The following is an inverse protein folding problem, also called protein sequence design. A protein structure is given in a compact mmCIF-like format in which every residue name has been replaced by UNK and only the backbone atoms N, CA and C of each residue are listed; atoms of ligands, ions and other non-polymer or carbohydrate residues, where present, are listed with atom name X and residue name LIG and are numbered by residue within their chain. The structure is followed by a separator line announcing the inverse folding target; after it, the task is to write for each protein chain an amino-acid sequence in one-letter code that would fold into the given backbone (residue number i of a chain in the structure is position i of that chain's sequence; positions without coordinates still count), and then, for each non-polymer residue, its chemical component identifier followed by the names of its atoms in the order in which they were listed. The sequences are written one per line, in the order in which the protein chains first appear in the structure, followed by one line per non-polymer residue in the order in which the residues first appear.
data_IF_244841190270
#
_entry.id   IF_244841190270
#
_cell.length_a   1.000
_cell.length_b   1.000
_cell.length_c   1.000
_cell.angle_alpha   90.00
_cell.angle_beta   90.00
_cell.angle_gamma   90.00
#
_symmetry.space_group_name_H-M   'P 1'
#
loop_
_entity.id
_entity.type
_entity.pdbx_description
1 polymer ?
#
# COMPACT_ATOMS: atom_id res chain seq x y z
N UNK A 1 21.64 19.35 5.19
CA UNK A 1 22.43 18.30 6.12
C UNK A 1 23.25 17.76 5.36
N UNK A 2 24.31 17.26 5.96
CA UNK A 2 25.15 16.21 5.31
C UNK A 2 24.37 14.80 5.08
N UNK A 3 25.01 14.27 3.96
CA UNK A 3 24.23 12.93 3.29
C UNK A 3 24.64 11.71 4.46
N UNK A 4 25.79 11.49 4.83
CA UNK A 4 26.23 10.76 6.20
C UNK A 4 25.48 10.63 7.11
N UNK A 5 25.15 12.08 7.80
CA UNK A 5 24.31 12.44 8.89
C UNK A 5 22.78 11.90 8.77
N UNK A 6 22.30 12.53 7.55
CA UNK A 6 20.83 11.78 7.21
C UNK A 6 20.54 10.22 7.28
N UNK A 7 21.98 9.55 6.79
CA UNK A 7 21.54 7.47 6.91
C UNK A 7 21.71 7.33 7.99
N UNK A 8 22.50 8.09 8.93
CA UNK A 8 22.73 7.83 10.36
C UNK A 8 21.27 7.93 10.85
N UNK A 9 20.75 8.66 10.87
CA UNK A 9 19.16 9.42 11.31
C UNK A 9 18.16 8.08 11.13
N UNK A 10 18.16 7.53 9.59
CA UNK A 10 17.16 6.46 9.66
C UNK A 10 16.77 5.70 10.06
N UNK A 11 17.39 4.56 10.92
CA UNK A 11 16.95 3.88 11.82
C UNK A 11 16.53 4.30 13.34
N UNK A 12 16.88 5.75 13.57
CA UNK A 12 16.17 6.52 14.42
C UNK A 12 14.95 6.91 14.22
N UNK A 13 14.78 7.18 13.33
CA UNK A 13 13.52 7.77 12.70
C UNK A 13 12.39 6.68 12.37
N UNK A 14 13.22 5.33 12.05
CA UNK A 14 11.92 4.45 11.73
C UNK A 14 11.62 3.77 13.24
N UNK A 15 12.72 3.89 14.28
CA UNK A 15 12.40 3.30 15.51
C UNK A 15 11.46 3.99 16.08
N UNK A 16 11.32 5.36 16.00
CA UNK A 16 10.50 6.57 16.54
C UNK A 16 9.25 6.23 15.82
N UNK A 17 9.05 6.36 14.51
CA UNK A 17 7.80 5.84 13.39
C UNK A 17 7.07 4.56 14.67
N UNK A 18 7.65 3.48 14.38
CA UNK A 18 7.63 2.12 14.83
C UNK A 18 6.56 2.55 16.68
N UNK A 19 7.35 3.23 16.84
CA UNK A 19 7.30 3.41 18.61
C UNK A 19 5.76 4.21 18.59
N UNK A 20 5.78 5.30 17.75
CA UNK A 20 4.65 6.33 17.83
C UNK A 20 3.40 5.72 17.03
N UNK A 21 3.31 4.73 15.86
CA UNK A 21 2.28 4.01 15.51
C UNK A 21 1.88 2.97 16.58
N UNK A 22 2.59 2.42 16.80
CA UNK A 22 1.97 1.44 18.39
C UNK A 22 1.45 2.52 19.06
N UNK A 23 1.47 3.65 19.99
CA UNK A 23 1.24 4.43 21.19
C UNK A 23 0.04 5.04 20.71
N UNK A 24 0.10 5.43 19.37
CA UNK A 24 -1.35 5.60 18.44
C UNK A 24 -2.10 4.74 18.06
N UNK A 25 -2.08 3.52 18.08
CA UNK A 25 -3.09 2.08 18.18
C UNK A 25 -3.53 2.40 19.49
N UNK A 26 -2.77 2.11 20.37
CA UNK A 26 -3.08 2.52 21.63
C UNK A 26 -4.52 3.52 22.55
N UNK A 27 -3.85 4.70 22.21
CA UNK A 27 -4.27 5.64 22.09
C UNK A 27 -6.36 6.12 21.32
N UNK A 28 -5.86 5.88 20.22
CA UNK A 28 -6.82 5.14 19.27
C UNK A 28 -8.25 4.33 20.32
N UNK A 29 -7.44 2.95 20.74
CA UNK A 29 -8.54 2.39 21.31
C UNK A 29 -8.99 2.41 22.58
N UNK A 30 -8.50 3.54 23.04
CA UNK A 30 -9.11 4.40 24.19
C UNK A 30 -10.02 5.39 24.47
N UNK A 31 -9.31 6.21 23.30
CA UNK A 31 -9.99 7.54 23.65
C UNK A 31 -10.78 8.11 22.58
N UNK A 32 -10.28 7.46 21.14
CA UNK A 32 -11.36 7.72 19.85
C UNK A 32 -12.87 7.76 19.60
N UNK A 33 -13.36 7.02 20.69
CA UNK A 33 -14.70 7.35 20.57
C UNK A 33 -14.90 8.26 21.56
N UNK A 34 -14.09 8.98 22.08
CA UNK A 34 -14.78 10.45 22.96
C UNK A 34 -14.92 12.06 21.98
N UNK A 35 -14.28 11.65 21.04
CA UNK A 35 -13.68 12.70 20.06
C UNK A 35 -15.28 12.99 19.35
N UNK A 36 -15.97 12.11 18.90
CA UNK A 36 -17.03 12.67 17.98
C UNK A 36 -18.13 13.40 19.24
N UNK A 37 -17.86 13.72 20.46
CA UNK A 37 -18.91 14.36 21.29
C UNK A 37 -18.53 15.60 22.20
N UNK A 38 -17.13 16.17 21.47
CA UNK A 38 -16.28 16.87 21.78
C UNK A 38 -16.93 18.57 21.20
N UNK A 39 -16.82 19.65 22.56
CA UNK A 39 -17.49 20.78 21.59
C UNK A 39 -16.68 21.28 20.43
N UNK A 40 -17.30 21.92 19.64
CA UNK A 40 -16.78 22.78 18.13
C UNK A 40 -15.79 24.01 18.35
N UNK A 41 -16.66 24.74 19.68
CA UNK A 41 -16.47 26.45 19.65
C UNK A 41 -14.91 26.63 19.58
N UNK A 42 -14.03 25.49 20.11
CA UNK A 42 -12.54 26.03 19.93
C UNK A 42 -12.03 25.67 18.65
N UNK A 43 -12.61 25.04 17.86
CA UNK A 43 -12.44 24.21 16.51
C UNK A 43 -12.61 22.75 16.23
N UNK A 44 -13.02 22.49 14.86
CA UNK A 44 -13.03 20.96 14.98
C UNK A 44 -12.19 20.20 15.28
N UNK A 45 -12.61 19.12 15.99
CA UNK A 45 -11.58 18.10 16.20
C UNK A 45 -12.02 16.83 15.42
N UNK A 46 -13.05 16.61 15.09
CA UNK A 46 -13.17 15.66 14.24
C UNK A 46 -14.38 16.26 12.74
N UNK A 47 -13.68 15.58 11.72
CA UNK A 47 -13.74 16.24 10.07
C UNK A 47 -15.76 16.78 10.11
N UNK A 48 -16.21 15.85 10.90
CA UNK A 48 -17.94 16.06 10.93
C UNK A 48 -18.04 17.34 11.76
N UNK A 49 -17.11 17.95 12.54
CA UNK A 49 -17.65 19.30 13.04
C UNK A 49 -17.36 20.59 11.83
N UNK A 50 -16.41 20.22 11.30
CA UNK A 50 -16.29 21.42 10.02
C UNK A 50 -17.26 22.51 9.94
N UNK A 51 -18.39 21.39 8.64
CA UNK A 51 -19.37 22.44 9.04
C UNK A 51 -20.00 23.56 9.91
N UNK A 52 -20.31 22.67 10.99
CA UNK A 52 -20.33 23.73 12.48
C UNK A 52 -19.67 24.64 12.93
N UNK A 53 -18.70 24.15 12.48
CA UNK A 53 -17.46 24.98 12.57
C UNK A 53 -17.47 26.96 12.25
N UNK A 54 -17.60 26.23 10.70
CA UNK A 54 -18.01 27.24 9.57
C UNK A 54 -19.09 28.03 9.80
N UNK A 55 -20.13 27.60 9.89
CA UNK A 55 -21.20 28.12 10.77
C UNK A 55 -21.54 28.64 11.72
N UNK A 56 -20.26 28.66 12.30
CA UNK A 56 -19.91 29.60 14.29
C UNK A 56 -19.54 31.05 13.18
N UNK A 57 -18.07 30.47 12.42
CA UNK A 57 -17.55 31.40 11.74
C UNK A 57 -18.24 32.30 10.88
N UNK A 58 -19.45 31.99 10.22
CA UNK A 58 -19.88 32.99 9.65
C UNK A 58 -21.15 33.81 10.01
N UNK A 59 -21.54 33.33 11.53
CA UNK A 59 -22.32 33.82 12.28
C UNK A 59 -21.74 35.11 12.87
N UNK A 60 -20.11 34.64 13.06
CA UNK A 60 -19.19 36.01 13.56
C UNK A 60 -18.77 36.91 12.80
N UNK A 61 -19.32 37.15 11.64
CA UNK A 61 -19.36 38.29 10.50
C UNK A 61 -18.48 37.87 9.16
N UNK A 62 -18.00 36.34 9.05
CA UNK A 62 -17.39 35.84 7.48
C UNK A 62 -18.38 35.47 6.89
N UNK A 63 -18.64 36.55 6.11
CA UNK A 63 -19.93 36.66 5.34
C UNK A 63 -20.06 35.85 3.66
N UNK A 64 -18.69 35.09 3.28
CA UNK A 64 -18.78 33.88 1.95
C UNK A 64 -17.21 33.65 2.71
N UNK A 65 -17.92 31.78 2.58
CA UNK A 65 -17.30 30.87 3.38
C UNK A 65 -17.01 29.57 2.09
N UNK A 66 -15.45 29.52 2.19
CA UNK A 66 -15.16 28.81 0.80
C UNK A 66 -14.08 27.29 1.89
N UNK A 67 -14.67 26.32 1.65
CA UNK A 67 -14.21 24.92 2.11
C UNK A 67 -13.30 24.48 0.93
N UNK A 68 -12.28 24.29 1.33
CA UNK A 68 -11.03 23.60 0.43
C UNK A 68 -10.89 22.22 1.21
N UNK A 69 -11.25 21.21 0.19
CA UNK A 69 -11.03 20.02 1.10
C UNK A 69 -10.14 19.19 -0.62
N UNK A 70 -8.54 19.09 0.05
CA UNK A 70 -7.32 18.59 -0.76
C UNK A 70 -7.79 16.94 0.03
N UNK A 71 -7.94 16.43 -1.33
CA UNK A 71 -8.40 14.44 -1.10
C UNK A 71 -6.96 14.08 -0.81
N UNK A 72 -6.68 13.15 0.66
CA UNK A 72 -5.41 12.35 0.56
C UNK A 72 -4.33 13.47 1.18
N UNK A 73 -4.58 14.67 1.51
CA UNK A 73 -3.34 15.62 1.88
C UNK A 73 -3.04 15.11 3.57
N UNK A 74 -1.70 14.49 3.85
CA UNK A 74 -1.30 14.31 4.64
C UNK A 74 -0.39 15.59 5.33
N UNK A 75 0.22 15.53 6.63
CA UNK A 75 0.62 16.84 6.81
C UNK A 75 1.77 17.12 6.75
N UNK A 76 3.03 16.17 6.20
CA UNK A 76 3.67 16.29 5.62
C UNK A 76 3.92 17.24 4.46
N UNK A 77 2.67 16.72 3.46
CA UNK A 77 2.50 17.27 2.18
C UNK A 77 1.63 18.79 2.56
N UNK A 78 0.89 18.73 3.45
CA UNK A 78 0.55 20.44 3.88
C UNK A 78 1.89 21.14 4.47
N UNK A 79 2.34 20.79 5.08
CA UNK A 79 3.78 21.76 5.40
C UNK A 79 4.90 22.44 3.93
N UNK A 80 4.60 21.46 2.91
CA UNK A 80 5.23 21.64 1.75
C UNK A 80 4.32 22.51 0.81
N UNK A 81 2.96 22.80 0.82
CA UNK A 81 2.51 23.33 0.28
C UNK A 81 2.21 24.58 0.44
N UNK A 82 1.91 24.87 2.24
CA UNK A 82 1.99 26.30 2.87
C UNK A 82 3.06 26.82 2.78
N UNK A 83 4.38 26.06 3.24
CA UNK A 83 5.83 27.04 2.63
C UNK A 83 6.34 27.42 0.95
N UNK A 84 5.22 26.95 -0.13
CA UNK A 84 5.24 27.10 -1.27
C UNK A 84 4.05 28.29 -1.32
N UNK A 85 3.26 28.41 -0.71
CA UNK A 85 2.10 29.07 -0.55
C UNK A 85 2.97 30.68 -0.18
N UNK A 86 3.20 30.81 1.23
CA UNK A 86 4.08 31.63 1.95
C UNK A 86 4.85 32.76 1.50
N UNK A 87 5.72 31.83 0.75
CA UNK A 87 7.17 32.19 -0.33
C UNK A 87 6.41 33.32 -1.42
N UNK A 88 4.82 32.81 -2.39
CA UNK A 88 4.36 33.46 -3.04
C UNK A 88 3.91 34.45 -3.03
N UNK A 89 2.95 34.33 -1.65
CA UNK A 89 2.26 35.31 -1.28
C UNK A 89 2.41 35.75 0.17
N UNK A 90 3.57 36.28 0.63
CA UNK A 90 3.90 36.63 2.02
C UNK A 90 3.03 37.26 2.63
N UNK A 91 1.93 37.97 2.02
CA UNK A 91 0.18 38.38 3.33
C UNK A 91 -0.24 37.59 3.55
N UNK A 92 -0.05 36.30 2.62
CA UNK A 92 -0.81 35.37 3.22
C UNK A 92 -0.62 35.12 5.06
N UNK A 93 -1.84 35.02 5.58
CA UNK A 93 -1.98 34.95 7.22
C UNK A 93 -2.37 33.38 7.14
N UNK A 94 -1.72 32.46 7.94
CA UNK A 94 -2.25 31.01 8.00
C UNK A 94 -2.40 30.33 9.33
N UNK A 95 -3.48 30.28 10.06
CA UNK A 95 -4.26 29.68 11.22
C UNK A 95 -3.82 28.20 11.28
N UNK A 96 -3.41 27.34 11.97
CA UNK A 96 -3.57 25.96 11.35
C UNK A 96 -4.23 25.27 12.91
N UNK A 97 -4.53 24.36 12.84
CA UNK A 97 -5.09 23.07 14.30
C UNK A 97 -5.23 21.69 12.97
N UNK A 98 -5.33 20.77 13.97
CA UNK A 98 -5.17 19.50 13.28
C UNK A 98 -7.24 18.97 13.74
N UNK A 99 -7.36 18.11 12.76
CA UNK A 99 -8.90 17.71 13.01
C UNK A 99 -8.42 15.79 12.70
N UNK A 100 -8.93 14.97 12.93
CA UNK A 100 -8.95 13.79 12.60
C UNK A 100 -10.16 13.43 11.31
N UNK A 101 -9.55 12.49 10.82
CA UNK A 101 -10.53 11.88 9.92
C UNK A 101 -11.25 10.82 10.62
N UNK A 102 -12.77 10.60 10.19
CA UNK A 102 -13.12 9.28 10.68
C UNK A 102 -12.56 8.21 10.56
N UNK A 103 -12.56 7.06 11.42
CA UNK A 103 -12.05 5.60 11.21
C UNK A 103 -13.50 4.66 10.42
N UNK A 104 -12.99 4.16 9.67
CA UNK A 104 -11.92 3.98 8.93
C UNK A 104 -11.89 5.39 7.95
N UNK A 105 -10.14 5.61 7.48
CA UNK A 105 -10.65 6.76 6.67
C UNK A 105 -10.38 6.76 5.37
N UNK A 106 -11.13 5.53 4.72
CA UNK A 106 -11.62 6.31 3.32
C UNK A 106 -12.57 7.34 3.35
N UNK A 107 -11.99 7.95 1.59
CA UNK A 107 -12.92 8.97 1.38
C UNK A 107 -14.09 9.17 1.41
N UNK A 108 -15.07 8.08 1.52
CA UNK A 108 -16.12 8.07 1.30
C UNK A 108 -17.02 8.07 2.83
N UNK A 109 -16.16 7.60 3.72
CA UNK A 109 -16.65 7.23 5.58
C UNK A 109 -16.78 8.98 5.51
N UNK A 110 -15.01 9.20 5.67
CA UNK A 110 -14.18 10.47 6.13
C UNK A 110 -15.28 12.49 5.42
N UNK A 111 -15.21 12.06 4.17
CA UNK A 111 -15.58 13.56 3.01
C UNK A 111 -17.05 13.56 3.02
N UNK A 112 -18.02 12.36 3.06
CA UNK A 112 -19.34 12.12 3.04
C UNK A 112 -19.59 13.08 4.94
N UNK A 113 -18.74 12.50 5.89
CA UNK A 113 -19.14 12.98 7.12
C UNK A 113 -18.59 14.50 7.08
N UNK A 114 -17.66 14.77 6.54
CA UNK A 114 -17.01 16.53 6.49
C UNK A 114 -18.11 17.41 5.33
N UNK A 115 -18.70 17.07 4.42
CA UNK A 115 -19.74 17.49 3.81
C UNK A 115 -21.44 17.41 4.96
N UNK A 116 -21.63 16.80 5.32
CA UNK A 116 -23.08 16.33 5.68
C UNK A 116 -23.33 17.39 7.48
N UNK A 117 -21.60 17.31 8.01
CA UNK A 117 -21.71 17.33 9.65
C UNK A 117 -22.68 16.18 10.42
N UNK A 118 -22.84 14.82 9.61
CA UNK A 118 -22.76 13.79 9.77
C UNK A 118 -21.95 13.02 10.82
N UNK A 119 -22.33 12.06 11.68
CA UNK A 119 -21.51 10.77 12.20
C UNK A 119 -22.05 9.35 10.68
N UNK A 120 -20.69 8.67 11.01
CA UNK A 120 -20.99 7.72 9.48
C UNK A 120 -22.24 6.83 9.54
N UNK A 121 -22.93 6.73 10.93
CA UNK A 121 -23.98 6.05 11.69
C UNK A 121 -25.38 6.27 10.66
N UNK A 122 -25.73 8.00 10.76
CA UNK A 122 -26.41 8.52 10.15
C UNK A 122 -26.47 8.78 8.46
N UNK A 123 -25.88 8.43 7.94
CA UNK A 123 -25.34 7.79 6.69
C UNK A 123 -25.49 6.48 6.28
N UNK A 124 -25.68 5.45 6.81
CA UNK A 124 -25.27 4.20 6.66
C UNK A 124 -25.51 3.47 5.08
N UNK A 125 -27.01 4.17 4.71
CA UNK A 125 -27.22 3.57 3.39
C UNK A 125 -25.70 4.31 2.28
N UNK A 126 -25.33 5.04 2.16
CA UNK A 126 -24.47 5.85 1.18
C UNK A 126 -23.07 6.33 1.54
N UNK A 127 -23.36 5.32 2.77
CA UNK A 127 -21.41 5.21 3.72
C UNK A 127 -20.42 4.73 2.75
N UNK A 128 -20.78 3.98 1.36
CA UNK A 128 -19.84 3.49 0.62
C UNK A 128 -19.35 4.70 -1.17
N UNK A 129 -19.99 6.12 -1.08
CA UNK A 129 -20.00 6.64 -2.16
C UNK A 129 -20.09 8.14 -1.73
N UNK A 130 -19.48 8.74 -2.68
CA UNK A 130 -19.34 9.88 -2.47
C UNK A 130 -20.81 10.81 -3.46
N UNK A 131 -21.41 10.27 -3.75
CA UNK A 131 -22.55 11.00 -4.75
C UNK A 131 -23.43 11.59 -3.92
N UNK A 132 -23.80 11.70 -2.77
CA UNK A 132 -24.82 12.32 -2.10
C UNK A 132 -24.23 13.51 -1.32
N UNK A 133 -22.65 13.59 -1.97
CA UNK A 133 -21.97 14.97 -0.81
C UNK A 133 -22.55 16.28 -0.86
N UNK A 134 -22.83 16.63 -2.87
CA UNK A 134 -23.30 17.80 -2.86
C UNK A 134 -25.00 17.97 -2.48
N UNK A 135 -25.83 16.90 -2.21
CA UNK A 135 -27.14 17.60 -1.77
C UNK A 135 -26.87 17.38 -0.27
N UNK A 136 -26.29 16.71 0.58
CA UNK A 136 -26.03 17.00 2.24
C UNK A 136 -25.53 18.38 2.72
N UNK A 137 -24.32 18.87 1.63
CA UNK A 137 -23.56 20.22 2.09
C UNK A 137 -24.28 20.78 1.43
N UNK A 138 -25.79 20.88 1.02
CA UNK A 138 -26.82 21.85 0.37
C UNK A 138 -27.80 22.23 1.43
N UNK A 139 -28.33 20.75 1.72
CA UNK A 139 -29.20 20.54 2.83
C UNK A 139 -28.52 21.33 4.35
N UNK A 140 -27.19 20.67 4.68
CA UNK A 140 -26.43 21.40 5.82
C UNK A 140 -26.64 23.00 5.61
N UNK A 141 -26.18 23.46 4.96
CA UNK A 141 -26.41 25.06 5.04
C UNK A 141 -28.02 25.77 5.06
N UNK A 142 -28.69 24.58 4.12
CA UNK A 142 -30.12 25.44 4.16
C UNK A 142 -30.84 25.53 5.76
N UNK A 143 -30.23 23.91 6.09
CA UNK A 143 -30.72 23.86 8.16
C UNK A 143 -30.07 24.98 8.77
N UNK A 144 -28.98 25.56 8.14
CA UNK A 144 -28.80 26.71 8.49
C UNK A 144 -28.89 28.32 8.15
N UNK A 145 -29.81 28.14 7.50
CA UNK A 145 -30.42 29.57 6.52
C UNK A 145 -30.22 29.99 5.37
N UNK A 146 -29.62 29.41 4.85
CA UNK A 146 -29.20 29.93 3.35
C UNK A 146 -30.12 29.46 2.06
N UNK A 147 -29.77 29.75 1.11
CA UNK A 147 -30.82 29.06 -0.06
C UNK A 147 -30.19 28.69 -0.95
N UNK A 148 -30.89 27.28 -1.53
CA UNK A 148 -30.07 26.33 -1.90
C UNK A 148 -29.29 27.24 -3.00
N UNK A 149 -29.82 28.41 -4.07
CA UNK A 149 -28.93 29.23 -4.94
C UNK A 149 -27.54 29.93 -4.41
N UNK A 150 -27.24 29.82 -2.81
CA UNK A 150 -27.15 30.49 -2.23
C UNK A 150 -25.27 29.69 -1.97
N UNK A 151 -25.24 28.16 -1.91
CA UNK A 151 -25.27 27.31 -1.78
C UNK A 151 -23.76 26.59 -3.02
N UNK A 152 -22.81 26.98 -3.11
CA UNK A 152 -21.98 25.63 -4.37
C UNK A 152 -21.17 24.43 -4.03
N UNK A 153 -21.33 23.71 -4.50
CA UNK A 153 -20.37 22.35 -4.29
C UNK A 153 -19.66 21.89 -5.64
N UNK A 154 -18.04 21.72 -5.94
CA UNK A 154 -17.46 21.46 -7.00
C UNK A 154 -16.64 20.64 -6.73
N UNK A 155 -16.13 19.49 -7.64
CA UNK A 155 -15.32 18.39 -7.49
C UNK A 155 -14.80 18.27 -8.70
N UNK A 156 -13.36 17.48 -8.18
CA UNK A 156 -12.78 17.30 -9.46
C UNK A 156 -11.99 18.28 -10.35
N UNK A 157 -11.58 19.30 -9.05
CA UNK A 157 -10.38 20.52 -9.34
C UNK A 157 -9.23 19.85 -9.30
N UNK A 158 -8.10 19.81 -10.57
CA UNK A 158 -6.98 19.14 -10.66
C UNK A 158 -6.13 20.02 -10.87
N UNK A 159 -6.64 20.89 -12.26
CA UNK A 159 -5.68 21.81 -12.96
C UNK A 159 -5.85 23.09 -12.99
N UNK A 160 -5.07 24.07 -13.95
CA UNK A 160 -5.32 25.66 -14.12
C UNK A 160 -6.37 25.78 -14.81
N UNK A 161 -6.38 24.78 -15.84
CA UNK A 161 -7.54 25.34 -17.01
C UNK A 161 -9.11 25.26 -16.52
N UNK A 162 -9.17 24.26 -15.34
CA UNK A 162 -10.46 24.33 -14.27
C UNK A 162 -10.81 25.41 -13.54
N UNK A 163 -9.84 26.20 -13.76
CA UNK A 163 -10.18 27.52 -12.44
C UNK A 163 -10.60 28.81 -12.63
N UNK A 164 -10.79 29.17 -14.55
CA UNK A 164 -11.75 29.82 -15.08
C UNK A 164 -13.04 29.24 -14.90
N UNK A 165 -13.53 27.80 -15.06
CA UNK A 165 -14.95 27.62 -15.00
C UNK A 165 -15.33 27.70 -13.42
N UNK A 166 -14.27 27.75 -12.67
CA UNK A 166 -14.61 27.35 -11.26
C UNK A 166 -14.72 29.45 -11.11
N UNK A 167 -13.87 30.24 -11.10
CA UNK A 167 -14.01 31.43 -11.05
C UNK A 167 -15.40 31.83 -11.66
N UNK A 168 -15.60 31.49 -12.58
CA UNK A 168 -17.06 32.11 -13.17
C UNK A 168 -18.60 31.84 -12.28
N UNK A 169 -18.37 30.15 -11.44
CA UNK A 169 -19.28 29.90 -10.43
C UNK A 169 -19.01 30.84 -9.39
N UNK A 170 -18.28 30.94 -9.07
CA UNK A 170 -18.24 31.58 -7.51
C UNK A 170 -18.57 32.83 -7.80
N UNK A 171 -18.02 33.43 -8.76
CA UNK A 171 -18.49 35.62 -9.21
C UNK A 171 -20.13 35.66 -8.70
N UNK A 172 -20.63 34.58 -8.86
CA UNK A 172 -22.30 34.80 -8.59
C UNK A 172 -22.50 35.48 -7.58
N UNK A 173 -23.32 36.83 -7.20
CA UNK A 173 -23.37 38.09 -6.00
C UNK A 173 -24.17 36.56 -5.15
N UNK A 174 -24.84 35.67 -5.52
CA UNK A 174 -25.86 34.87 -4.57
C UNK A 174 -24.66 34.42 -3.43
N UNK A 175 -23.65 33.66 -3.94
CA UNK A 175 -22.77 32.48 -3.18
C UNK A 175 -22.29 33.23 -1.80
N UNK A 176 -22.92 32.65 -1.36
CA UNK A 176 -22.28 32.44 0.28
C UNK A 176 -21.50 31.56 0.81
N UNK A 177 -21.63 30.29 0.17
CA UNK A 177 -21.07 29.01 0.77
C UNK A 177 -20.56 28.14 -0.73
N UNK A 178 -19.22 27.99 -0.37
CA UNK A 178 -18.45 26.85 -1.61
C UNK A 178 -17.90 25.68 -0.73
N UNK A 179 -18.05 24.80 -1.41
CA UNK A 179 -17.45 23.70 -0.94
C UNK A 179 -16.77 22.90 -2.30
N UNK A 180 -15.34 23.16 -2.26
CA UNK A 180 -14.25 22.97 -3.21
C UNK A 180 -13.68 21.87 -2.96
N UNK A 181 -13.53 20.77 -4.00
CA UNK A 181 -12.54 19.33 -3.68
C UNK A 181 -11.76 19.12 -4.49
N UNK A 182 -10.39 19.14 -4.20
CA UNK A 182 -9.37 18.88 -5.11
C UNK A 182 -8.47 17.37 -4.94
N UNK A 183 -8.30 17.18 -6.46
CA UNK A 183 -8.10 15.33 -5.84
C UNK A 183 -6.78 15.16 -6.23
N UNK A 184 -5.94 16.13 -6.79
CA UNK A 184 -4.31 16.16 -7.25
C UNK A 184 -3.40 15.26 -6.31
N UNK A 185 -3.69 15.80 -4.81
CA UNK A 185 -2.37 14.61 -3.98
C UNK A 185 -2.98 14.00 -3.71
N UNK A 186 -3.78 13.09 -3.62
CA UNK A 186 -3.95 11.68 -4.07
C UNK A 186 -3.97 11.00 -5.29
N UNK A 187 -4.12 11.54 -6.34
CA UNK A 187 -3.72 11.09 -7.66
C UNK A 187 -2.01 11.19 -7.68
N UNK A 188 -1.64 11.74 -6.87
CA UNK A 188 -0.10 11.96 -6.71
C UNK A 188 0.64 10.71 -5.96
N UNK A 189 -0.42 10.86 -5.20
CA UNK A 189 -0.02 9.48 -4.26
C UNK A 189 -0.41 8.14 -4.26
N UNK A 190 -1.27 8.18 -5.37
CA UNK A 190 -1.78 7.14 -5.83
C UNK A 190 -0.79 6.32 -7.32
N UNK A 191 -0.40 7.65 -7.90
CA UNK A 191 0.49 6.98 -8.99
C UNK A 191 1.76 7.09 -8.97
N UNK A 192 2.47 7.08 -7.42
CA UNK A 192 3.74 7.30 -7.02
C UNK A 192 4.64 6.00 -6.72
N UNK A 193 5.55 5.74 -7.84
CA UNK A 193 6.22 4.27 -7.79
C UNK A 193 7.85 5.04 -6.69
N UNK A 194 8.50 6.20 -6.52
CA UNK A 194 9.25 6.08 -6.36
C UNK A 194 9.25 6.32 -4.76
N UNK A 195 7.73 6.14 -4.05
CA UNK A 195 7.75 6.02 -2.73
C UNK A 195 7.36 7.97 -2.59
N UNK A 196 8.00 7.85 -1.00
CA UNK A 196 7.22 9.08 -0.51
C UNK A 196 8.50 10.60 -0.83
N UNK A 197 9.77 10.17 -1.47
CA UNK A 197 10.78 11.08 -2.04
C UNK A 197 9.92 11.48 -3.57
N UNK A 198 9.73 10.71 -4.22
CA UNK A 198 8.47 10.94 -5.64
C UNK A 198 7.45 11.80 -5.78
N UNK A 199 6.75 11.62 -4.27
CA UNK A 199 5.31 12.06 -3.73
C UNK A 199 5.78 13.80 -3.44
N UNK A 200 6.98 14.11 -3.15
CA UNK A 200 7.48 15.25 -2.29
C UNK A 200 7.61 15.88 -4.18
N UNK A 201 8.86 15.16 -4.32
CA UNK A 201 8.59 16.22 -5.17
C UNK A 201 7.61 15.92 -6.40
N UNK A 202 6.51 15.46 -6.67
CA UNK A 202 5.34 15.46 -7.27
C UNK A 202 4.55 17.18 -6.59
N UNK A 203 4.26 16.73 -5.57
CA UNK A 203 3.62 18.31 -4.64
C UNK A 203 4.40 19.78 -4.99
N UNK A 204 5.94 19.35 -4.87
CA UNK A 204 6.54 20.51 -5.19
C UNK A 204 5.93 21.08 -6.55
N UNK A 205 6.48 20.19 -7.62
CA UNK A 205 6.31 20.48 -9.24
C UNK A 205 4.49 20.88 -9.17
N UNK A 206 3.87 21.01 -8.52
CA UNK A 206 2.12 20.93 -8.54
C UNK A 206 1.94 22.12 -8.35
N UNK A 207 2.73 22.44 -6.87
CA UNK A 207 2.93 24.37 -6.19
C UNK A 207 3.16 25.15 -7.45
N UNK A 208 4.51 24.78 -7.99
CA UNK A 208 5.28 25.40 -9.08
C UNK A 208 4.33 26.04 -10.09
N UNK A 209 3.93 24.73 -10.80
CA UNK A 209 2.51 25.41 -11.51
C UNK A 209 1.48 26.11 -11.30
N UNK A 210 1.43 27.03 -10.64
CA UNK A 210 0.70 28.23 -9.78
C UNK A 210 -0.39 27.42 -9.61
N UNK A 211 -0.94 26.15 -10.09
CA UNK A 211 -2.72 26.31 -9.57
C UNK A 211 -3.09 26.43 -7.80
N UNK A 212 -2.08 25.99 -6.88
CA UNK A 212 -2.78 26.19 -6.01
C UNK A 212 -2.73 27.97 -5.52
N UNK A 213 -1.78 29.07 -5.95
CA UNK A 213 -1.51 30.13 -5.88
C UNK A 213 -2.59 30.78 -6.14
N UNK A 214 -3.12 30.22 -7.77
CA UNK A 214 -3.74 31.23 -8.62
C UNK A 214 -5.57 30.76 -7.66
N UNK A 215 -5.77 29.12 -7.34
CA UNK A 215 -6.95 28.60 -6.51
C UNK A 215 -7.44 30.08 -5.14
N UNK A 216 -6.15 29.71 -4.42
CA UNK A 216 -6.17 30.63 -3.17
C UNK A 216 -6.76 32.00 -3.47
N UNK A 217 -5.95 32.48 -4.32
CA UNK A 217 -5.92 34.16 -5.06
C UNK A 217 -7.58 34.49 -5.57
N UNK A 218 -8.20 33.32 -6.27
CA UNK A 218 -9.45 33.50 -7.24
C UNK A 218 -10.41 33.20 -6.05
N UNK A 219 -10.27 32.79 -5.03
CA UNK A 219 -11.35 33.02 -4.03
C UNK A 219 -11.08 34.04 -3.05
N UNK A 220 -10.04 34.61 -2.56
CA UNK A 220 -10.10 35.55 -1.84
C UNK A 220 -10.38 36.95 -2.37
N UNK A 221 -9.95 36.95 -3.71
CA UNK A 221 -10.08 38.04 -4.56
C UNK A 221 -11.95 38.14 -4.65
N UNK A 222 -12.41 37.27 -4.82
CA UNK A 222 -13.73 37.37 -4.71
C UNK A 222 -14.36 37.47 -3.61
N UNK A 223 -13.59 37.49 -2.34
CA UNK A 223 -14.03 38.07 -0.95
C UNK A 223 -14.25 36.43 0.07
N UNK A 224 -14.34 35.47 -0.75
CA UNK A 224 -14.01 34.76 0.49
C UNK A 224 -13.67 34.21 1.41
N UNK A 225 -13.94 33.76 3.06
CA UNK A 225 -12.90 33.18 3.88
C UNK A 225 -12.57 32.06 3.30
N UNK A 226 -11.03 31.29 3.43
CA UNK A 226 -10.63 30.14 2.88
C UNK A 226 -10.27 29.08 4.07
N UNK A 227 -10.75 27.94 4.29
CA UNK A 227 -10.86 26.83 4.89
C UNK A 227 -10.22 25.99 4.47
N UNK A 228 -9.18 25.20 4.71
CA UNK A 228 -8.43 24.19 3.96
C UNK A 228 -8.45 23.29 5.09
N UNK A 229 -8.83 21.80 4.22
CA UNK A 229 -9.03 20.78 5.33
C UNK A 229 -8.37 19.55 4.37
N UNK A 230 -8.08 18.49 5.00
CA UNK A 230 -8.30 16.99 4.21
C UNK A 230 -9.67 15.73 4.55
N UNK A 231 -10.07 15.12 3.89
CA UNK A 231 -10.45 14.06 4.23
C UNK A 231 -10.20 13.18 5.16
N UNK A 232 -9.07 13.00 4.29
CA UNK A 232 -7.77 12.06 5.08
C UNK A 232 -6.68 12.16 5.03
N UNK A 233 -5.18 11.48 5.48
CA UNK A 233 -4.05 11.76 5.27
C UNK A 233 -3.51 10.60 4.18
N UNK A 234 -2.70 10.32 3.76
CA UNK A 234 -1.68 8.71 3.75
C UNK A 234 -0.87 8.82 4.22
N UNK A 235 0.21 7.05 4.21
CA UNK A 235 0.98 6.70 4.44
C UNK A 235 1.39 5.43 3.48
N UNK A 236 3.13 5.78 3.59
CA UNK A 236 3.40 4.29 3.26
C UNK A 236 3.10 2.99 3.37
N UNK A 237 3.03 2.16 3.09
CA UNK A 237 2.65 1.14 3.05
C UNK A 237 3.59 -0.57 3.05
N UNK A 238 3.72 -1.46 3.38
CA UNK A 238 4.38 -2.49 2.53
C UNK A 238 3.25 -3.78 2.56
N UNK A 239 2.76 -4.43 0.79
CA UNK A 239 1.82 -5.69 0.81
C UNK A 239 1.89 -6.56 1.93
N UNK A 240 1.09 -7.49 2.48
CA UNK A 240 0.57 -8.26 3.46
C UNK A 240 0.51 -9.65 2.78
N UNK A 241 -0.07 -9.68 1.70
CA UNK A 241 -1.01 -10.30 0.84
C UNK A 241 -2.55 -9.64 0.50
N UNK A 242 -3.09 -10.48 -0.25
CA UNK A 242 -4.51 -9.80 -0.38
C UNK A 242 -5.56 -11.09 0.55
N UNK A 243 -6.31 -11.09 1.11
CA UNK A 243 -7.39 -11.83 1.65
C UNK A 243 -7.93 -12.52 0.66
N UNK A 244 -8.29 -13.29 0.73
CA UNK A 244 -8.61 -14.24 -0.34
C UNK A 244 -9.46 -15.41 0.15
N UNK A 245 -10.65 -15.16 0.06
CA UNK A 245 -12.03 -16.14 0.90
C UNK A 245 -13.07 -16.22 0.13
N UNK A 246 -12.84 -15.70 -1.01
CA UNK A 246 -14.34 -15.28 -1.67
C UNK A 246 -15.66 -14.67 -1.21
N UNK A 247 -14.81 -13.93 -0.23
CA UNK A 247 -15.96 -13.13 0.46
C UNK A 247 -15.52 -11.65 -0.16
N UNK A 248 -16.58 -11.00 -0.57
CA UNK A 248 -16.16 -9.49 -0.84
C UNK A 248 -16.53 -8.37 0.22
N UNK A 249 -15.36 -7.76 0.79
CA UNK A 249 -15.47 -7.33 1.78
C UNK A 249 -16.20 -5.53 1.10
N UNK A 250 -17.09 -4.77 1.72
CA UNK A 250 -18.13 -3.78 1.10
C UNK A 250 -17.36 -2.71 0.80
N UNK A 251 -16.28 -2.20 1.46
CA UNK A 251 -15.53 -1.50 1.30
C UNK A 251 -13.77 -1.34 1.43
N UNK A 252 -13.09 -1.14 0.04
CA UNK A 252 -11.47 -1.60 0.26
C UNK A 252 -11.05 -0.72 -0.08
N UNK A 253 -10.28 -0.20 1.58
CA UNK A 253 -9.31 0.52 1.43
C UNK A 253 -7.79 -0.14 1.47
N UNK A 254 -6.92 0.09 1.06
CA UNK A 254 -5.57 -0.18 1.39
C UNK A 254 -4.87 -1.11 2.32
N UNK A 255 -5.07 -0.32 3.53
CA UNK A 255 -5.26 -0.68 4.77
C UNK A 255 -6.22 -1.50 6.21
N UNK A 256 -7.44 -1.05 4.93
CA UNK A 256 -8.91 -1.81 5.89
C UNK A 256 -9.57 -2.95 4.70
N UNK A 257 -10.03 -3.36 5.91
CA UNK A 257 -11.65 -4.07 5.11
C UNK A 257 -12.75 -4.14 6.18
N UNK A 258 -13.63 -3.77 5.29
CA UNK A 258 -14.98 -3.98 6.43
C UNK A 258 -15.76 -4.90 6.11
N UNK A 259 -16.56 -5.50 6.80
CA UNK A 259 -17.36 -6.48 7.08
C UNK A 259 -19.21 -6.37 7.62
N UNK A 260 -19.70 -7.12 7.20
CA UNK A 260 -20.85 -6.98 7.63
C UNK A 260 -21.60 -8.23 8.89
N UNK A 261 -20.28 -9.29 8.76
CA UNK A 261 -20.44 -10.32 9.71
C UNK A 261 -19.76 -9.87 10.39
N UNK A 262 -19.57 -10.88 11.94
CA UNK A 262 -19.04 -10.94 13.14
C UNK A 262 -18.20 -12.23 12.46
N UNK A 263 -18.55 -13.40 11.84
CA UNK A 263 -18.47 -14.53 11.20
C UNK A 263 -17.04 -13.98 10.44
N UNK A 264 -17.50 -13.73 9.40
CA UNK A 264 -16.92 -13.00 8.35
C UNK A 264 -15.18 -12.19 8.07
N UNK A 265 -15.57 -11.35 9.33
CA UNK A 265 -14.07 -10.16 10.41
C UNK A 265 -13.20 -11.64 10.88
N UNK A 266 -13.85 -12.34 11.98
CA UNK A 266 -13.16 -13.04 12.41
C UNK A 266 -12.53 -14.23 11.98
N UNK A 267 -12.92 -15.10 10.75
CA UNK A 267 -12.22 -15.64 9.44
C UNK A 267 -11.21 -15.11 8.96
N UNK A 268 -11.69 -13.87 8.60
CA UNK A 268 -10.83 -12.76 8.06
C UNK A 268 -9.17 -12.68 9.13
N UNK A 269 -9.93 -12.04 10.05
CA UNK A 269 -8.55 -11.83 10.66
C UNK A 269 -7.46 -13.36 11.28
N UNK A 270 -8.18 -14.39 11.42
CA UNK A 270 -7.60 -15.83 11.94
C UNK A 270 -6.47 -16.20 10.51
N UNK A 271 -7.22 -15.53 9.78
CA UNK A 271 -6.01 -16.26 8.52
C UNK A 271 -5.22 -15.18 8.15
N UNK A 272 -5.40 -13.63 8.82
CA UNK A 272 -4.61 -12.67 8.75
C UNK A 272 -3.63 -12.22 9.88
N UNK A 273 -2.67 -12.92 10.64
CA UNK A 273 -2.82 -12.48 11.77
C UNK A 273 -2.07 -11.46 12.29
N UNK A 274 -1.92 -10.62 11.39
CA UNK A 274 -1.22 -9.10 10.88
C UNK A 274 -2.18 -7.92 11.09
N UNK A 275 -3.36 -8.49 11.64
CA UNK A 275 -4.80 -7.35 11.65
C UNK A 275 -4.86 -7.13 13.25
N UNK A 276 -5.44 -5.77 12.89
CA UNK A 276 -6.34 -5.27 14.09
C UNK A 276 -7.63 -4.67 13.98
N UNK A 277 -8.43 -5.47 14.74
CA UNK A 277 -9.66 -5.41 15.18
C UNK A 277 -10.03 -4.06 15.82
N UNK A 278 -10.55 -3.34 15.02
CA UNK A 278 -11.31 -1.79 16.27
C UNK A 278 -12.64 -1.82 16.03
N UNK A 279 -13.48 -1.28 17.16
CA UNK A 279 -14.76 -0.97 17.10
C UNK A 279 -14.49 0.42 17.10
N UNK A 280 -15.37 1.15 16.43
CA UNK A 280 -15.28 2.57 16.00
C UNK A 280 -16.89 3.27 16.49
N UNK A 281 -16.80 3.97 17.50
CA UNK A 281 -18.02 4.49 18.01
C UNK A 281 -18.84 5.37 16.84
N UNK A 282 -19.44 5.55 16.81
CA UNK A 282 -20.32 6.14 15.32
C UNK A 282 -20.05 5.66 13.95
N UNK A 283 -20.22 4.21 13.85
CA UNK A 283 -20.03 3.13 12.75
C UNK A 283 -21.42 3.16 12.82
N UNK A 284 -22.08 2.70 11.39
CA UNK A 284 -23.26 1.84 11.33
C UNK A 284 -22.96 0.54 12.19
N UNK A 285 -23.97 0.01 13.01
CA UNK A 285 -23.68 -1.23 13.57
C UNK A 285 -23.42 -2.81 12.76
N UNK A 286 -23.72 -2.70 11.86
CA UNK A 286 -23.30 -3.49 10.99
C UNK A 286 -21.65 -3.29 9.81
N UNK A 287 -21.43 -2.13 10.31
CA UNK A 287 -19.90 -1.63 9.43
C UNK A 287 -18.52 -2.57 10.57
N UNK A 288 -18.38 -3.69 10.42
CA UNK A 288 -17.22 -4.20 11.57
C UNK A 288 -15.75 -3.83 9.94
N UNK A 289 -14.79 -3.07 11.23
CA UNK A 289 -13.46 -2.54 10.36
C UNK A 289 -12.47 -3.77 10.85
N UNK A 290 -11.39 -3.89 9.34
CA UNK A 290 -10.00 -4.67 10.26
C UNK A 290 -8.81 -4.04 9.46
N UNK A 291 -8.23 -3.89 10.24
CA UNK A 291 -6.72 -2.95 10.01
C UNK A 291 -5.81 -4.19 9.62
N UNK A 292 -5.25 -3.54 8.62
CA UNK A 292 -3.64 -4.11 8.41
C UNK A 292 -3.12 -3.50 9.70
N UNK A 293 -1.94 -4.66 10.14
CA UNK A 293 -0.76 -4.12 11.21
C UNK A 293 -0.04 -3.53 10.86
N UNK A 294 0.54 -2.48 11.73
CA UNK A 294 1.55 -2.02 11.50
C UNK A 294 1.64 -1.36 10.36
N UNK A 295 2.46 -1.11 9.83
CA UNK A 295 2.88 -0.35 8.19
C UNK A 295 2.64 -1.00 6.94
N UNK A 296 1.34 -2.12 7.23
CA UNK A 296 1.50 -2.42 5.94
C UNK A 296 -0.06 -2.75 5.40
N UNK A 297 -0.65 -3.27 4.16
CA UNK A 297 -1.34 -2.75 3.48
C UNK A 297 -1.79 -4.59 2.59
N UNK A 298 -3.03 -4.79 2.94
CA UNK A 298 -3.84 -5.56 2.19
C UNK A 298 -3.54 -5.88 0.76
N UNK A 299 -2.02 -5.62 0.06
CA UNK A 299 -1.40 -5.75 -1.58
C UNK A 299 -0.93 -6.55 -1.08
N UNK A 300 -0.71 -6.89 -2.46
CA UNK A 300 0.00 -8.32 -2.89
C UNK A 300 1.23 -7.50 -1.96
N UNK A 301 2.75 -8.42 -1.41
CA UNK A 301 3.85 -8.08 -0.57
C UNK A 301 4.69 -8.52 -2.07
N UNK A 302 5.84 -7.58 -2.28
CA UNK A 302 6.75 -7.31 -3.06
C UNK A 302 7.56 -8.40 -3.17
N UNK A 303 7.95 -8.45 -1.98
CA UNK A 303 9.31 -9.32 -1.09
C UNK A 303 8.90 -10.79 -1.15
N UNK A 304 7.42 -11.21 -1.59
CA UNK A 304 7.49 -13.19 -2.46
C UNK A 304 7.79 -12.75 -3.98
N UNK A 305 8.48 -13.06 -4.30
CA UNK A 305 8.71 -12.98 -5.81
C UNK A 305 7.73 -14.42 -6.17
N UNK A 306 6.89 -14.08 -7.20
CA UNK A 306 5.76 -14.83 -7.90
C UNK A 306 7.01 -16.16 -8.41
N UNK A 307 8.09 -16.03 -9.30
CA UNK A 307 8.96 -17.02 -9.80
C UNK A 307 9.48 -17.70 -8.74
N UNK A 308 9.95 -17.55 -7.35
CA UNK A 308 10.32 -18.42 -6.10
C UNK A 308 9.15 -19.52 -5.69
N UNK A 309 7.88 -18.87 -5.79
CA UNK A 309 6.99 -19.41 -5.05
C UNK A 309 6.99 -20.86 -6.36
N UNK A 310 6.35 -20.68 -7.71
CA UNK A 310 6.03 -21.04 -8.63
C UNK A 310 7.81 -22.39 -9.07
N UNK A 311 8.85 -21.82 -9.08
CA UNK A 311 10.06 -22.38 -8.81
C UNK A 311 10.37 -23.85 -7.98
N UNK A 312 10.02 -23.32 -7.11
CA UNK A 312 9.89 -24.03 -5.92
C UNK A 312 8.92 -25.25 -5.94
N UNK A 313 7.63 -24.61 -6.38
CA UNK A 313 7.02 -26.39 -6.46
C UNK A 313 7.13 -26.95 -7.63
N UNK A 314 7.83 -26.16 -9.02
CA UNK A 314 7.85 -27.09 -9.88
C UNK A 314 9.25 -27.94 -9.71
N UNK A 315 10.02 -27.42 -9.11
CA UNK A 315 11.41 -28.52 -8.42
C UNK A 315 11.01 -29.54 -7.77
N UNK A 316 9.50 -29.45 -6.62
CA UNK A 316 9.72 -30.20 -5.75
C UNK A 316 8.67 -31.60 -6.04
N UNK A 317 8.11 -30.76 -7.21
CA UNK A 317 7.44 -31.61 -7.73
C UNK A 317 7.22 -32.11 -9.46
N UNK A 318 8.15 -31.95 -10.10
CA UNK A 318 8.46 -32.09 -11.10
C UNK A 318 9.89 -32.63 -11.22
N UNK A 319 10.77 -33.77 -10.88
CA UNK A 319 11.77 -33.86 -10.83
C UNK A 319 12.50 -33.98 -12.53
N UNK A 320 11.77 -33.71 -13.51
CA UNK A 320 12.17 -33.51 -14.87
C UNK A 320 12.69 -31.80 -14.94
N UNK A 321 11.74 -30.90 -14.38
CA UNK A 321 11.99 -29.54 -14.31
C UNK A 321 12.86 -29.08 -13.24
N UNK A 322 13.58 -29.48 -12.06
CA UNK A 322 14.72 -29.69 -11.61
C UNK A 322 15.51 -30.11 -12.05
N UNK A 323 15.98 -31.18 -12.70
CA UNK A 323 17.14 -31.74 -14.02
C UNK A 323 17.67 -30.24 -14.86
N UNK A 324 16.24 -29.98 -15.27
CA UNK A 324 17.00 -28.53 -16.31
C UNK A 324 17.17 -28.00 -15.69
N UNK A 325 16.61 -27.46 -14.25
CA UNK A 325 16.89 -26.49 -13.61
C UNK A 325 18.85 -26.32 -13.52
N UNK A 326 18.88 -27.57 -12.29
CA UNK A 326 20.10 -27.99 -12.10
C UNK A 326 21.11 -27.76 -13.21
N UNK A 327 21.35 -28.09 -14.01
CA UNK A 327 21.67 -28.14 -15.60
C UNK A 327 22.04 -26.65 -16.13
N UNK A 328 21.00 -25.88 -16.19
CA UNK A 328 20.82 -24.69 -16.38
C UNK A 328 22.16 -23.80 -15.61
N UNK A 329 21.96 -23.84 -14.38
CA UNK A 329 22.49 -23.42 -12.62
C UNK A 329 23.74 -23.85 -13.23
N UNK A 330 24.43 -25.08 -13.50
CA UNK A 330 25.40 -25.37 -13.53
C UNK A 330 26.37 -25.11 -14.92
N UNK A 331 26.05 -25.12 -15.87
CA UNK A 331 26.29 -25.02 -17.27
C UNK A 331 26.77 -23.36 -17.65
N UNK A 332 25.89 -22.73 -16.99
CA UNK A 332 25.94 -21.05 -16.70
C UNK A 332 26.66 -20.49 -15.49
N UNK A 333 27.03 -20.94 -14.84
CA UNK A 333 27.49 -20.61 -13.42
C UNK A 333 28.82 -19.96 -13.71
N UNK A 334 29.53 -19.86 -14.53
CA UNK A 334 31.03 -19.55 -14.87
C UNK A 334 31.02 -18.48 -16.09
N UNK A 335 30.79 -18.20 -16.99
CA UNK A 335 30.47 -17.70 -18.17
C UNK A 335 28.93 -16.46 -18.31
N UNK A 336 27.85 -16.92 -17.37
CA UNK A 336 26.60 -16.18 -17.23
C UNK A 336 25.68 -16.98 -18.57
N UNK A 337 26.00 -18.13 -19.34
CA UNK A 337 25.14 -18.15 -20.63
C UNK A 337 25.72 -19.80 -20.73
N UNK A 338 24.66 -20.43 -21.51
CA UNK A 338 24.97 -21.96 -22.21
C UNK A 338 23.99 -22.05 -23.40
N UNK A 339 24.93 -22.89 -24.36
CA UNK A 339 23.49 -23.46 -24.97
C UNK A 339 22.62 -24.22 -25.15
N UNK A 340 21.40 -24.32 -25.59
CA UNK A 340 20.48 -25.19 -25.64
C UNK A 340 20.70 -26.64 -25.99
N UNK A 341 21.34 -26.29 -26.64
CA UNK A 341 21.83 -27.97 -26.76
C UNK A 341 22.76 -28.69 -25.78
N UNK A 342 23.66 -28.13 -25.51
CA UNK A 342 24.54 -28.67 -24.37
C UNK A 342 23.47 -29.07 -23.12
N UNK A 343 22.18 -28.02 -22.69
CA UNK A 343 21.18 -28.75 -21.77
C UNK A 343 20.51 -29.70 -22.45
N UNK A 344 20.26 -29.87 -23.41
CA UNK A 344 19.34 -31.14 -24.88
C UNK A 344 20.06 -32.32 -24.38
N UNK A 345 21.73 -32.13 -24.89
CA UNK A 345 22.44 -33.61 -25.14
C UNK A 345 22.61 -34.00 -23.36
N UNK A 346 22.68 -33.28 -22.31
CA UNK A 346 22.44 -33.73 -20.85
C UNK A 346 21.78 -33.92 -20.60
N UNK A 347 20.22 -34.20 -20.97
CA UNK A 347 18.99 -34.17 -20.69
C UNK A 347 18.88 -35.52 -21.22
N UNK A 348 19.30 -36.06 -22.20
CA UNK A 348 19.11 -36.95 -22.99
C UNK A 348 20.34 -38.16 -22.79
N UNK A 349 21.18 -37.85 -22.25
CA UNK A 349 21.86 -38.69 -21.13
C UNK A 349 21.50 -39.08 -19.96
N UNK A 350 20.76 -38.23 -19.86
CA UNK A 350 19.85 -38.95 -18.06
C UNK A 350 18.21 -39.75 -18.50
N UNK A 351 17.78 -39.07 -19.31
CA UNK A 351 16.31 -39.80 -19.80
C UNK A 351 16.26 -40.63 -21.64
N UNK A 352 17.43 -40.52 -21.97
CA UNK A 352 17.45 -41.15 -23.22
C UNK A 352 17.17 -40.55 -24.47
N UNK A 353 17.71 -40.78 -25.64
CA UNK A 353 17.05 -39.81 -26.68
C UNK A 353 16.13 -40.57 -27.25
N UNK A 354 15.25 -39.36 -26.76
CA UNK A 354 13.91 -40.03 -27.25
C UNK A 354 13.28 -38.02 -27.99
N UNK A 355 12.09 -37.77 -29.16
CA UNK A 355 11.83 -36.56 -29.53
C UNK A 355 10.97 -35.75 -28.30
N UNK A 356 10.29 -36.76 -27.48
CA UNK A 356 9.72 -36.28 -26.44
C UNK A 356 10.46 -35.21 -24.94
N UNK A 357 11.98 -35.72 -24.91
CA UNK A 357 12.70 -35.31 -24.18
C UNK A 357 13.12 -33.49 -24.78
N UNK A 358 13.48 -33.47 -25.88
CA UNK A 358 13.79 -32.37 -26.71
C UNK A 358 12.43 -31.41 -26.61
N UNK A 359 10.98 -32.01 -26.63
CA UNK A 359 10.41 -31.05 -26.29
C UNK A 359 10.12 -30.49 -24.96
N UNK A 360 10.15 -31.68 -24.29
CA UNK A 360 9.89 -30.94 -22.87
C UNK A 360 11.02 -30.04 -22.22
N UNK A 361 11.94 -30.50 -22.44
CA UNK A 361 13.42 -29.40 -22.26
C UNK A 361 12.91 -28.14 -22.44
N UNK A 362 13.08 -28.09 -23.65
CA UNK A 362 12.44 -26.80 -24.73
C UNK A 362 11.17 -26.27 -23.91
N UNK A 363 9.83 -26.16 -23.47
CA UNK A 363 8.99 -26.07 -22.46
C UNK A 363 9.24 -25.85 -21.13
N UNK A 364 10.48 -26.55 -21.01
CA UNK A 364 10.53 -26.20 -19.60
C UNK A 364 12.05 -24.88 -19.77
N UNK A 365 12.78 -24.84 -20.00
CA UNK A 365 13.67 -23.65 -20.81
C UNK A 365 12.58 -22.32 -21.06
N UNK A 366 11.85 -22.77 -21.98
CA UNK A 366 10.15 -21.51 -21.80
C UNK A 366 9.83 -20.73 -20.89
N UNK A 367 9.34 -21.76 -19.61
CA UNK A 367 9.09 -21.80 -18.91
C UNK A 367 10.37 -20.84 -17.88
N UNK A 368 11.27 -21.19 -17.70
CA UNK A 368 12.38 -20.45 -16.69
C UNK A 368 12.38 -18.97 -17.88
N UNK A 369 12.72 -19.05 -18.59
CA UNK A 369 12.67 -17.70 -19.48
C UNK A 369 11.73 -16.63 -18.89
N UNK A 370 10.49 -17.41 -18.79
CA UNK A 370 9.62 -16.61 -18.71
C UNK A 370 9.11 -16.29 -17.19
N UNK A 371 9.66 -16.93 -16.30
CA UNK A 371 9.82 -16.66 -14.91
C UNK A 371 11.09 -15.93 -14.44
N UNK A 372 11.95 -15.19 -15.99
CA UNK A 372 13.45 -14.00 -15.80
C UNK A 372 14.29 -14.78 -15.11
N UNK A 373 14.08 -16.07 -15.29
CA UNK A 373 15.68 -16.96 -15.05
C UNK A 373 16.62 -16.17 -15.97
N UNK A 374 16.32 -16.68 -17.51
CA UNK A 374 17.36 -16.45 -18.71
C UNK A 374 16.46 -16.08 -19.72
N UNK A 375 17.47 -14.87 -20.70
CA UNK A 375 16.70 -15.18 -21.91
C UNK A 375 17.27 -15.95 -22.85
N UNK A 376 16.75 -16.14 -24.13
CA UNK A 376 16.64 -16.85 -25.16
C UNK A 376 16.70 -16.10 -26.29
N UNK A 377 18.26 -16.28 -26.94
CA UNK A 377 18.63 -15.00 -27.59
C UNK A 377 19.13 -16.21 -28.93
N UNK A 378 19.42 -15.74 -30.06
CA UNK A 378 19.91 -16.35 -31.04
C UNK A 378 18.90 -17.77 -31.61
N UNK A 379 17.55 -17.14 -31.81
CA UNK A 379 15.84 -18.03 -31.67
C UNK A 379 16.20 -19.23 -30.94
N UNK A 380 16.74 -19.04 -29.80
CA UNK A 380 16.76 -19.73 -28.58
C UNK A 380 18.26 -20.71 -28.57
N UNK A 381 19.03 -20.69 -29.32
CA UNK A 381 20.11 -21.58 -29.07
C UNK A 381 21.17 -21.67 -28.16
N UNK A 382 21.25 -20.38 -27.90
CA UNK A 382 21.82 -19.56 -26.57
C UNK A 382 21.09 -18.97 -25.61
N UNK A 383 20.91 -19.21 -23.94
CA UNK A 383 20.75 -19.01 -22.89
C UNK A 383 21.62 -18.29 -22.14
N UNK A 384 21.24 -16.40 -21.69
CA UNK A 384 21.99 -16.26 -20.94
C UNK A 384 21.17 -15.97 -19.76
N UNK A 385 21.60 -15.94 -18.54
CA UNK A 385 21.37 -15.35 -17.30
C UNK A 385 21.04 -14.13 -17.30
N UNK A 386 19.91 -14.02 -16.70
CA UNK A 386 19.23 -12.39 -16.07
C UNK A 386 20.04 -12.41 -14.99
N UNK A 387 20.21 -10.82 -14.44
CA UNK A 387 20.37 -10.83 -12.79
C UNK A 387 19.75 -11.63 -11.93
N UNK A 388 20.40 -12.09 -10.82
CA UNK A 388 20.25 -13.23 -9.96
C UNK A 388 19.24 -12.58 -8.98
N UNK A 389 18.29 -12.98 -9.06
CA UNK A 389 16.96 -12.78 -8.11
C UNK A 389 17.00 -13.03 -6.40
N UNK A 390 17.88 -11.84 -5.49
CA UNK A 390 17.87 -11.54 -4.58
C UNK A 390 16.13 -12.04 -3.13
N UNK A 391 16.85 -12.99 -2.72
CA UNK A 391 15.51 -13.08 -1.48
C UNK A 391 15.55 -12.63 -0.28
N UNK A 392 15.42 -11.46 0.16
CA UNK A 392 15.38 -11.07 1.43
C UNK A 392 14.46 -11.32 2.61
N UNK A 393 13.42 -12.05 2.24
CA UNK A 393 12.31 -12.47 2.92
C UNK A 393 12.46 -13.77 3.66
N UNK A 394 11.97 -14.06 4.52
CA UNK A 394 12.19 -15.88 5.50
C UNK A 394 11.23 -16.39 4.72
N UNK A 395 9.96 -16.42 4.36
CA UNK A 395 8.57 -16.98 3.95
C UNK A 395 9.15 -17.82 2.76
N UNK A 396 9.87 -17.26 1.32
CA UNK A 396 10.55 -17.55 0.02
C UNK A 396 11.92 -18.31 0.72
N UNK A 397 12.78 -17.86 1.19
CA UNK A 397 14.06 -18.56 1.64
C UNK A 397 13.44 -20.01 2.36
N UNK A 398 12.84 -19.55 2.88
CA UNK A 398 12.57 -21.22 4.23
C UNK A 398 11.51 -22.10 2.60
N UNK A 399 10.61 -21.66 2.05
CA UNK A 399 10.07 -22.34 1.05
C UNK A 399 10.71 -22.82 -0.23
N UNK A 400 11.90 -22.13 -0.70
CA UNK A 400 13.30 -22.85 -1.55
C UNK A 400 13.64 -23.65 -0.92
N UNK A 401 14.32 -23.72 0.30
CA UNK A 401 15.22 -24.75 0.91
C UNK A 401 14.17 -25.84 0.86
N UNK A 402 13.48 -25.68 1.73
CA UNK A 402 12.61 -27.12 1.61
C UNK A 402 12.16 -27.87 0.35
N UNK A 403 11.43 -27.14 -0.61
CA UNK A 403 11.81 -27.32 -2.08
C UNK A 403 13.18 -28.21 -3.17
N UNK A 404 14.32 -27.75 -2.35
CA UNK A 404 15.64 -27.97 -2.93
C UNK A 404 16.01 -29.04 -2.08
N UNK A 405 15.72 -29.55 -1.07
CA UNK A 405 15.79 -30.73 0.26
C UNK A 405 14.68 -31.71 -0.51
N UNK A 406 13.17 -31.01 -0.81
CA UNK A 406 13.00 -32.36 -1.57
C UNK A 406 13.09 -33.18 -2.73
N UNK A 407 13.72 -32.04 -3.20
CA UNK A 407 14.02 -32.34 -5.02
C UNK A 407 15.62 -33.13 -4.45
N UNK A 408 16.14 -32.84 -3.86
CA UNK A 408 17.51 -33.89 -3.13
C UNK A 408 17.06 -34.94 -2.89
N UNK A 409 15.71 -35.47 -2.16
CA UNK A 409 15.80 -36.77 -1.50
C UNK A 409 16.18 -36.56 -0.30
N UNK A 410 17.05 -35.94 0.56
CA UNK A 410 17.56 -35.81 1.26
C UNK A 410 18.41 -34.37 2.31
N UNK A 411 18.95 -34.57 3.36
CA UNK A 411 19.34 -33.57 3.94
C UNK A 411 20.82 -33.20 3.11
N UNK A 412 20.81 -32.03 3.32
CA UNK A 412 22.09 -31.20 2.36
C UNK A 412 22.65 -30.33 3.95
N UNK A 413 23.82 -30.15 3.38
CA UNK A 413 24.62 -29.35 4.59
C UNK A 413 24.05 -28.04 4.73
N UNK A 414 23.78 -26.91 5.15
CA UNK A 414 23.66 -24.98 5.30
C UNK A 414 24.93 -24.76 4.51
N UNK A 415 26.39 -25.29 4.14
CA UNK A 415 27.06 -24.83 3.18
C UNK A 415 26.63 -24.65 1.83
N UNK A 416 26.23 -26.09 1.78
CA UNK A 416 26.34 -26.15 0.15
C UNK A 416 25.20 -26.08 -0.08
N UNK A 417 24.03 -25.45 0.82
CA UNK A 417 22.61 -25.02 0.34
C UNK A 417 22.96 -24.05 -0.57
N UNK A 418 23.84 -23.15 -0.69
CA UNK A 418 23.49 -21.71 -1.53
C UNK A 418 24.15 -21.89 -2.43
N UNK A 419 24.66 -23.31 -2.86
CA UNK A 419 25.57 -23.42 -4.07
C UNK A 419 24.82 -24.25 -5.12
N UNK A 420 23.63 -24.70 -4.44
CA UNK A 420 22.91 -25.63 -5.28
C UNK A 420 22.09 -25.23 -6.56
N UNK A 421 22.52 -26.05 -7.32
CA UNK A 421 22.17 -25.35 -8.78
C UNK A 421 20.83 -25.19 -8.87
N UNK A 422 20.05 -26.25 -8.63
CA UNK A 422 18.82 -25.91 -8.92
C UNK A 422 18.17 -24.89 -8.54
N UNK A 423 18.66 -24.29 -7.88
CA UNK A 423 18.11 -23.03 -6.80
C UNK A 423 18.47 -21.13 -7.99
N UNK A 424 19.53 -21.86 -8.73
CA UNK A 424 19.64 -20.79 -9.80
C UNK A 424 17.55 -20.22 -9.83
N UNK A 425 17.55 -19.07 -10.80
CA UNK A 425 18.44 -17.98 -9.88
C UNK A 425 18.69 -17.40 -9.08
N UNK A 426 17.82 -17.66 -7.43
CA UNK A 426 17.71 -17.01 -6.77
C UNK A 426 18.88 -17.13 -5.95
N UNK A 427 19.18 -15.85 -5.08
CA UNK A 427 20.17 -15.70 -3.86
C UNK A 427 19.30 -16.05 -2.99
N UNK A 428 19.65 -16.60 -1.96
CA UNK A 428 19.25 -16.61 -0.49
C UNK A 428 20.47 -15.63 0.25
N UNK A 429 20.03 -14.53 0.42
CA UNK A 429 20.71 -13.15 1.20
C UNK A 429 20.99 -13.53 2.84
N UNK A 430 19.79 -14.19 3.47
CA UNK A 430 19.24 -14.29 5.05
C UNK A 430 21.05 -15.73 5.55
N UNK A 431 20.71 -15.54 7.23
CA UNK A 431 21.52 -16.64 7.52
C UNK A 431 20.65 -17.83 7.34
N UNK A 432 20.99 -18.82 7.03
CA UNK A 432 20.24 -19.58 6.83
C UNK A 432 20.14 -20.45 7.86
N UNK A 433 21.44 -20.79 9.01
CA UNK A 433 20.71 -21.21 10.23
C UNK A 433 20.13 -20.80 11.02
N UNK A 434 20.12 -19.47 10.95
CA UNK A 434 18.59 -18.55 11.66
C UNK A 434 17.73 -18.98 11.54
N UNK A 435 17.42 -18.76 10.24
CA UNK A 435 15.82 -19.22 9.33
C UNK A 435 15.36 -20.68 9.45
N UNK A 436 16.05 -21.61 9.27
CA UNK A 436 16.05 -23.25 9.19
C UNK A 436 15.39 -22.94 11.23
N UNK A 437 16.22 -22.29 11.90
CA UNK A 437 15.83 -22.50 13.47
C UNK A 437 14.78 -22.02 13.78
N UNK A 438 14.15 -20.82 13.24
CA UNK A 438 12.93 -20.86 13.54
C UNK A 438 11.77 -21.30 12.30
N UNK A 439 12.01 -22.04 11.85
CA UNK A 439 11.18 -22.31 10.63
C UNK A 439 10.03 -23.65 11.21
N UNK A 440 8.80 -23.44 10.96
CA UNK A 440 7.95 -24.85 11.25
C UNK A 440 7.68 -25.66 10.36
N UNK A 441 8.93 -26.25 8.92
CA UNK A 441 8.75 -27.04 8.22
C UNK A 441 10.64 -28.09 8.23
N UNK A 442 11.65 -27.16 8.41
CA UNK A 442 12.57 -27.27 8.33
C UNK A 442 13.31 -27.49 10.14
N UNK A 443 14.65 -28.52 9.77
CA UNK A 443 15.32 -28.90 11.26
C UNK A 443 16.64 -28.89 10.82
N UNK A 444 17.29 -28.23 11.68
CA UNK A 444 18.90 -28.42 11.79
C UNK A 444 19.09 -29.73 12.54
N UNK A 445 20.20 -30.15 12.28
CA UNK A 445 20.76 -31.75 12.79
C UNK A 445 21.99 -31.65 12.77
N UNK A 446 23.14 -31.87 13.71
CA UNK A 446 24.51 -31.74 13.95
C UNK A 446 25.05 -32.93 13.24
N UNK A 447 25.58 -32.62 12.41
CA UNK A 447 26.96 -34.34 11.97
C UNK A 447 28.19 -33.52 12.57
N UNK A 448 28.72 -34.44 13.08
CA UNK A 448 30.33 -34.08 13.92
C UNK A 448 30.46 -32.91 14.59
N UNK A 449 31.87 -32.42 14.43
CA UNK A 449 32.11 -31.36 15.20
C UNK A 449 32.05 -29.72 14.77
N UNK A 450 31.93 -29.79 13.24
CA UNK A 450 31.37 -28.33 12.53
C UNK A 450 30.44 -28.28 11.41
N UNK A 451 30.04 -29.55 11.30
CA UNK A 451 28.72 -29.42 9.91
C UNK A 451 27.55 -29.51 10.65
N UNK A 452 26.52 -29.05 9.69
CA UNK A 452 25.10 -28.64 10.61
C UNK A 452 24.64 -29.30 9.15
N UNK A 453 23.46 -30.09 9.28
CA UNK A 453 22.87 -30.88 8.04
C UNK A 453 20.99 -29.65 8.44
N UNK A 454 20.46 -29.58 7.51
CA UNK A 454 19.36 -29.26 6.91
C UNK A 454 18.38 -30.21 6.60
N UNK A 455 17.26 -30.40 7.37
CA UNK A 455 16.03 -31.88 6.87
C UNK A 455 14.85 -31.13 7.03
N UNK A 456 13.70 -31.95 6.14
CA UNK A 456 12.55 -31.73 6.53
C UNK A 456 12.19 -32.38 7.60
N UNK A 457 11.36 -31.08 8.74
CA UNK A 457 11.04 -31.90 10.26
C UNK A 457 9.90 -32.92 9.78
N UNK A 458 10.17 -34.22 10.36
CA UNK A 458 9.83 -35.62 10.52
C UNK A 458 8.20 -35.66 11.15
N UNK A 459 7.38 -36.26 9.82
CA UNK A 459 6.27 -35.91 9.36
C UNK A 459 5.27 -35.10 8.07
N UNK A 460 6.62 -34.33 7.34
CA UNK A 460 5.70 -34.16 5.94
C UNK A 460 6.27 -34.99 4.82
N UNK A 461 6.29 -36.81 4.78
CA UNK A 461 6.65 -37.41 3.95
C UNK A 461 5.28 -37.10 3.40
N UNK A 462 5.37 -36.64 1.70
CA UNK A 462 4.32 -36.82 0.77
C UNK A 462 5.61 -37.80 -0.31
N UNK A 463 5.15 -39.49 0.04
CA UNK A 463 5.69 -40.25 -0.96
C UNK A 463 4.89 -40.01 -2.00
N UNK A 464 5.92 -39.27 -2.86
CA UNK A 464 5.62 -39.59 -4.43
C UNK A 464 5.69 -40.80 -4.99
N UNK A 465 4.59 -41.88 -5.06
CA UNK A 465 4.98 -42.67 -5.73
C UNK A 465 5.15 -42.42 -7.35
#
# INVERSE_FOLDING_TARGET
MDTVRAEGLKAAIAELQATTDERLRQWVALHYADLPSLPVAKGPVMVHHVPRFLSLRRGAGEAKIALLVFDGLAVDQWVQIREALVKRAPKLGVEESACFAWLPTPTSVSRQALFSGLKPREFADTIESTSPEPTQWSRFWQDQGLRANEVMYRKGIKRTDQLAELGAAISAPSIRVAGIVVDTVDEIVHGAVLGKRGIAAQVESWCESGFVDQLFSLLLDEGFHVYLTADHGNVEAVGQGRPNQGVTPELRGERVRTYRSETLVSESAAANPNTCRLDVAGLPVNLICLFAGGRTAFKANPGVPIPALSWGMAIATYPFFGKVAELMGRLSALQGDCSSAEVHRRMSEIYGEREGIYRMTNMVLQSQASWGAMERVEKGKRLIRRPPIALTDTEPVVWLVEAALRYAGKAVSVASLRSMAVLYPFVLVQPLAYVVANSRTLELRAEGSSDRLVGLQAGQNWRVS
#
